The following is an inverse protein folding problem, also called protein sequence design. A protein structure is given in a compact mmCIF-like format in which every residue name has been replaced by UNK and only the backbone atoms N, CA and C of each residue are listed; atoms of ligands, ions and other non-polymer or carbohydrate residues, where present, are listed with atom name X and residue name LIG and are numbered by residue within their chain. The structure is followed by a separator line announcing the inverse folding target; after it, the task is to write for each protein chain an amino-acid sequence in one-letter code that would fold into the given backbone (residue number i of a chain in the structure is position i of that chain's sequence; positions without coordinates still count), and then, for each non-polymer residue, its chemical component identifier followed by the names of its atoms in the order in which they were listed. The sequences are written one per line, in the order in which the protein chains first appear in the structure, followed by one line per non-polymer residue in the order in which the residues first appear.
data_IF_374113227927
#
_entry.id   IF_374113227927
#
_cell.length_a   1.000
_cell.length_b   1.000
_cell.length_c   1.000
_cell.angle_alpha   90.00
_cell.angle_beta   90.00
_cell.angle_gamma   90.00
#
_symmetry.space_group_name_H-M   'P 1'
#
loop_
_entity.id
_entity.type
_entity.pdbx_description
1 polymer ?
#
# COMPACT_ATOMS: atom_id res chain seq x y z
N UNK A 1 -5.32 -30.85 15.89
CA UNK A 1 -5.62 -30.99 14.54
C UNK A 1 -7.42 -30.57 15.17
N UNK A 2 -7.58 -29.61 15.36
CA UNK A 2 -8.72 -28.67 15.34
C UNK A 2 -9.15 -27.75 14.61
N UNK A 3 -8.17 -27.07 13.96
CA UNK A 3 -8.59 -26.29 12.83
C UNK A 3 -8.05 -26.04 11.40
N UNK A 4 -8.06 -27.21 10.72
CA UNK A 4 -7.71 -27.59 9.37
C UNK A 4 -8.89 -27.99 9.09
N UNK A 5 -9.55 -26.69 7.73
CA UNK A 5 -10.66 -26.90 6.88
C UNK A 5 -11.93 -26.68 7.18
N UNK A 6 -12.08 -26.75 8.62
CA UNK A 6 -13.65 -26.50 9.02
C UNK A 6 -14.26 -24.77 9.33
N UNK A 7 -13.07 -23.98 9.35
CA UNK A 7 -13.45 -22.31 8.86
C UNK A 7 -13.98 -22.10 7.52
N UNK A 8 -13.26 -22.94 6.12
CA UNK A 8 -14.16 -22.73 4.92
C UNK A 8 -15.18 -23.41 4.71
N UNK A 9 -15.91 -24.23 6.02
CA UNK A 9 -17.16 -24.65 6.08
C UNK A 9 -17.91 -24.88 7.33
N UNK A 10 -17.95 -23.15 7.69
CA UNK A 10 -18.88 -23.12 8.87
C UNK A 10 -20.41 -23.72 8.30
N UNK A 11 -20.57 -25.10 9.09
CA UNK A 11 -21.76 -25.73 7.92
C UNK A 11 -23.14 -25.09 8.71
N UNK A 12 -24.49 -24.79 7.79
CA UNK A 12 -25.14 -23.86 7.84
C UNK A 12 -26.04 -24.40 8.87
N UNK A 13 -25.91 -25.50 9.80
CA UNK A 13 -26.00 -25.97 10.94
C UNK A 13 -25.47 -25.96 12.47
N UNK A 14 -24.28 -24.94 12.07
CA UNK A 14 -23.41 -24.87 13.00
C UNK A 14 -24.06 -24.52 14.56
N UNK A 15 -23.65 -24.76 15.31
CA UNK A 15 -24.93 -24.70 16.68
C UNK A 15 -24.49 -23.37 17.35
N UNK A 16 -25.33 -22.67 17.77
CA UNK A 16 -25.15 -21.20 18.10
C UNK A 16 -23.92 -20.92 19.01
N UNK A 17 -22.86 -21.45 19.87
CA UNK A 17 -21.79 -21.60 19.97
C UNK A 17 -20.73 -20.71 18.98
N UNK A 18 -21.17 -21.97 18.14
CA UNK A 18 -19.98 -21.40 17.14
C UNK A 18 -19.95 -20.37 16.15
N UNK A 19 -21.15 -19.83 15.54
CA UNK A 19 -21.30 -18.66 15.56
C UNK A 19 -20.85 -17.60 16.24
N UNK A 20 -20.92 -17.97 17.15
CA UNK A 20 -20.72 -16.47 18.67
C UNK A 20 -19.22 -16.61 18.49
N UNK A 21 -18.24 -17.80 17.89
CA UNK A 21 -16.88 -17.60 17.89
C UNK A 21 -16.59 -17.52 16.64
N UNK A 22 -17.42 -17.54 15.20
CA UNK A 22 -16.74 -17.15 14.08
C UNK A 22 -17.13 -15.77 13.72
N UNK A 23 -17.89 -14.91 14.66
CA UNK A 23 -18.30 -13.55 14.49
C UNK A 23 -17.21 -13.05 15.58
N UNK A 24 -16.90 -13.54 16.68
CA UNK A 24 -16.07 -12.97 17.43
C UNK A 24 -14.43 -13.15 16.59
N UNK A 25 -14.21 -13.85 16.11
CA UNK A 25 -12.73 -14.06 14.78
C UNK A 25 -13.05 -13.22 13.99
N UNK A 26 -14.58 -12.97 13.11
CA UNK A 26 -14.49 -11.81 12.06
C UNK A 26 -14.29 -10.34 12.79
N UNK A 27 -14.69 -10.02 13.65
CA UNK A 27 -14.92 -8.75 14.96
C UNK A 27 -13.26 -8.50 14.77
N UNK A 28 -12.39 -9.59 15.39
CA UNK A 28 -11.25 -9.30 15.46
C UNK A 28 -10.17 -9.07 14.57
N UNK A 29 -10.33 -10.37 13.50
CA UNK A 29 -9.72 -9.23 12.06
C UNK A 29 -10.04 -8.35 11.34
N UNK A 30 -11.39 -7.18 11.99
CA UNK A 30 -11.53 -6.16 11.51
C UNK A 30 -10.23 -5.48 12.56
N UNK A 31 -10.56 -5.41 13.79
CA UNK A 31 -9.85 -4.54 14.30
C UNK A 31 -8.22 -4.70 14.65
N UNK A 32 -8.22 -5.98 13.89
CA UNK A 32 -6.59 -6.32 13.36
C UNK A 32 -5.92 -5.29 12.42
N UNK A 33 -6.98 -5.60 10.88
CA UNK A 33 -6.55 -4.94 10.21
C UNK A 33 -7.07 -3.50 9.70
N UNK A 34 -7.86 -3.15 10.55
CA UNK A 34 -7.62 -1.65 11.54
C UNK A 34 -6.35 -1.02 12.24
N UNK A 35 -6.17 -2.02 12.78
CA UNK A 35 -4.62 -1.76 13.64
C UNK A 35 -3.27 -1.83 12.85
N UNK A 36 -3.56 -2.54 12.04
CA UNK A 36 -1.99 -2.57 11.10
C UNK A 36 -2.65 -1.58 9.91
N UNK A 37 -3.23 -0.84 9.53
CA UNK A 37 -3.32 0.47 8.11
C UNK A 37 -2.11 1.16 8.57
N UNK A 38 -1.64 1.60 9.21
CA UNK A 38 -0.37 2.69 8.93
C UNK A 38 0.96 1.60 8.67
N UNK A 39 0.73 0.48 9.35
CA UNK A 39 2.02 -0.72 8.51
C UNK A 39 1.66 -0.99 7.22
N UNK A 40 0.37 -0.93 6.52
CA UNK A 40 0.73 -1.59 5.26
C UNK A 40 0.74 -0.09 3.89
N UNK A 41 -0.06 0.88 4.71
CA UNK A 41 0.10 2.47 4.19
C UNK A 41 1.77 2.43 4.10
N UNK A 42 2.60 2.68 5.01
CA UNK A 42 3.76 2.33 5.36
C UNK A 42 4.82 1.51 4.17
N UNK A 43 4.50 0.23 4.20
CA UNK A 43 5.11 -0.51 3.22
C UNK A 43 4.23 -0.18 1.58
N UNK A 44 3.32 0.43 1.72
CA UNK A 44 2.94 0.72 0.31
C UNK A 44 3.63 1.83 -0.12
N UNK A 45 3.93 3.14 0.60
CA UNK A 45 4.81 4.13 0.40
C UNK A 45 6.13 3.87 0.53
N UNK A 46 6.58 3.30 1.01
CA UNK A 46 7.87 2.61 0.55
C UNK A 46 8.06 1.93 -0.35
N UNK A 47 6.68 1.51 -1.00
CA UNK A 47 6.90 0.92 -2.47
C UNK A 47 7.31 2.07 -3.51
N UNK A 48 6.93 3.04 -3.13
CA UNK A 48 7.02 4.58 -4.04
C UNK A 48 7.99 4.82 -4.00
N UNK A 49 8.75 4.86 -2.42
CA UNK A 49 9.75 5.90 -2.44
C UNK A 49 11.39 5.24 -2.68
N UNK A 50 11.51 3.39 -2.23
CA UNK A 50 12.61 2.92 -2.95
C UNK A 50 12.97 3.33 -4.27
N UNK A 51 11.77 3.03 -5.55
CA UNK A 51 12.14 3.19 -6.66
C UNK A 51 12.48 4.95 -6.93
N UNK A 52 11.79 5.60 -6.27
CA UNK A 52 11.70 7.19 -6.29
C UNK A 52 13.41 7.48 -6.05
N UNK A 53 14.22 6.94 -4.83
CA UNK A 53 15.68 7.17 -4.15
C UNK A 53 16.31 6.52 -5.12
N UNK A 54 16.21 5.21 -5.73
CA UNK A 54 16.71 4.58 -6.87
C UNK A 54 17.35 5.44 -8.13
N UNK A 55 16.48 6.30 -8.51
CA UNK A 55 15.88 6.74 -10.06
C UNK A 55 15.45 8.58 -9.81
N UNK A 56 15.87 9.07 -8.55
CA UNK A 56 16.05 10.53 -8.44
C UNK A 56 17.10 10.92 -7.92
N UNK A 57 17.86 11.74 -7.93
CA UNK A 57 18.83 12.25 -6.71
C UNK A 57 18.12 13.55 -5.70
N UNK A 58 17.24 13.97 -5.63
CA UNK A 58 16.62 14.10 -4.99
C UNK A 58 15.98 13.65 -3.73
N UNK A 59 15.68 14.83 -2.95
CA UNK A 59 15.17 14.32 -1.14
C UNK A 59 13.37 13.48 -1.58
N UNK A 60 13.32 12.50 -1.21
CA UNK A 60 12.28 11.80 -1.19
C UNK A 60 11.79 11.49 0.45
N UNK A 61 10.02 12.61 -0.03
CA UNK A 61 9.52 12.36 1.60
C UNK A 61 8.36 11.39 1.24
N UNK A 62 8.71 10.60 2.34
CA UNK A 62 7.25 10.08 3.02
C UNK A 62 6.31 10.08 4.23
N UNK A 63 5.68 9.80 3.71
CA UNK A 63 4.05 10.17 5.32
C UNK A 63 3.69 8.99 5.51
N UNK A 64 2.95 8.77 6.56
CA UNK A 64 1.86 8.29 6.74
C UNK A 64 1.28 8.76 8.21
N UNK A 65 0.08 8.80 7.73
CA UNK A 65 -0.86 9.39 8.69
C UNK A 65 -1.06 10.49 8.51
N UNK A 66 -1.99 11.31 8.95
CA UNK A 66 -2.50 12.70 8.87
C UNK A 66 -1.83 13.59 9.88
N UNK A 67 -1.15 14.75 9.55
CA UNK A 67 -0.62 15.41 10.16
C UNK A 67 -1.20 16.56 10.76
N UNK A 68 -1.53 17.16 11.98
CA UNK A 68 -2.89 17.66 12.36
C UNK A 68 -2.61 19.69 11.47
N UNK A 69 -3.45 20.00 11.55
CA UNK A 69 -3.73 21.31 10.51
C UNK A 69 -3.70 22.17 10.99
N UNK A 70 -3.62 22.10 12.68
CA UNK A 70 -3.01 23.59 13.46
C UNK A 70 -1.97 23.60 14.34
N UNK A 71 -0.96 24.59 13.58
CA UNK A 71 0.18 25.39 14.43
C UNK A 71 1.57 24.76 13.84
N UNK A 72 1.77 25.40 13.03
CA UNK A 72 3.23 25.56 11.94
C UNK A 72 4.37 25.82 12.94
N UNK A 73 4.91 25.07 13.80
CA UNK A 73 6.27 25.08 14.49
C UNK A 73 6.62 23.96 14.85
N UNK A 74 5.94 22.47 15.61
CA UNK A 74 6.30 21.42 15.91
C UNK A 74 6.29 20.09 14.39
N UNK A 75 6.43 21.28 13.67
CA UNK A 75 6.41 19.78 12.24
C UNK A 75 7.53 19.61 11.88
N UNK A 76 8.74 20.33 12.04
CA UNK A 76 10.10 20.14 11.97
C UNK A 76 10.66 18.92 12.59
N UNK A 77 10.52 18.56 13.86
CA UNK A 77 11.04 18.06 15.05
C UNK A 77 10.54 16.25 14.48
N UNK A 78 9.89 16.15 13.92
CA UNK A 78 8.99 14.87 13.77
C UNK A 78 9.68 14.21 12.53
N UNK A 79 10.01 14.54 11.91
CA UNK A 79 10.51 14.68 10.39
C UNK A 79 12.07 13.80 10.30
N UNK A 80 11.89 12.41 10.95
CA UNK A 80 13.01 11.72 10.77
C UNK A 80 14.23 11.27 9.14
N UNK A 81 15.28 11.52 9.55
CA UNK A 81 15.99 11.70 7.99
C UNK A 81 17.23 10.22 8.29
N UNK A 82 17.21 9.77 7.29
CA UNK A 82 17.65 8.77 6.51
C UNK A 82 18.84 9.54 5.93
N UNK A 83 19.70 10.37 5.03
CA UNK A 83 20.16 10.65 3.99
C UNK A 83 18.86 11.08 3.16
N UNK A 84 19.06 10.78 2.09
CA UNK A 84 17.93 11.09 1.03
C UNK A 84 16.55 11.00 1.12
N UNK A 85 16.37 10.43 2.18
CA UNK A 85 14.65 10.01 2.86
C UNK A 85 14.97 10.56 3.99
N UNK A 86 13.35 11.31 3.84
CA UNK A 86 12.84 12.02 4.69
C UNK A 86 11.75 11.42 4.93
N UNK A 87 11.26 10.64 6.50
CA UNK A 87 9.98 10.25 6.49
C UNK A 87 9.40 10.88 8.03
N UNK A 88 8.07 10.58 7.76
CA UNK A 88 7.32 10.64 9.33
C UNK A 88 5.56 9.64 9.54
N UNK A 89 6.05 8.88 10.35
CA UNK A 89 4.64 7.80 10.31
C UNK A 89 3.81 8.87 11.93
N UNK A 90 2.74 8.96 11.87
CA UNK A 90 1.81 8.81 12.77
C UNK A 90 0.57 8.45 13.05
N UNK A 91 0.08 7.26 13.90
CA UNK A 91 -1.06 6.57 14.04
C UNK A 91 -2.33 7.24 14.00
N UNK A 92 -2.36 8.42 14.31
CA UNK A 92 -3.94 9.30 13.92
C UNK A 92 -4.23 9.27 12.27
N UNK A 93 -4.64 8.78 11.90
CA UNK A 93 -5.49 8.43 10.28
C UNK A 93 -4.74 7.42 8.95
N UNK A 94 -3.65 6.56 10.16
CA UNK A 94 -2.76 5.66 8.62
C UNK A 94 -3.19 5.04 8.38
N UNK A 95 -4.53 5.49 7.67
CA UNK A 95 -5.11 5.42 6.46
C UNK A 95 -4.75 5.72 5.38
N UNK A 96 -4.10 6.73 5.19
CA UNK A 96 -3.64 8.37 4.16
C UNK A 96 -1.99 8.46 4.14
N UNK A 97 -1.88 8.15 3.31
CA UNK A 97 0.06 8.11 2.97
C UNK A 97 0.14 9.26 2.14
N UNK A 98 1.28 9.24 2.03
CA UNK A 98 1.77 9.91 0.81
C UNK A 98 3.30 10.15 0.33
N UNK A 99 3.77 10.16 -0.90
CA UNK A 99 4.98 9.80 -1.09
C UNK A 99 5.58 11.23 -1.81
N UNK A 100 6.55 12.26 -1.19
CA UNK A 100 7.14 13.29 -2.32
C UNK A 100 7.90 12.78 -2.92
N UNK A 101 8.59 13.31 -4.25
CA UNK A 101 9.33 13.10 -4.99
C UNK A 101 9.12 14.29 -6.47
N UNK A 102 10.55 15.01 -6.91
CA UNK A 102 10.22 15.06 -7.84
C UNK A 102 9.94 14.77 -9.40
N UNK A 103 9.08 14.32 -9.47
CA UNK A 103 8.06 13.75 -11.01
C UNK A 103 8.92 14.88 -12.25
N UNK A 104 9.03 16.07 -12.49
CA UNK A 104 9.92 16.75 -13.56
C UNK A 104 11.42 16.17 -13.23
N UNK A 105 12.13 15.87 -12.91
CA UNK A 105 13.38 15.06 -12.46
C UNK A 105 13.57 13.85 -13.19
N UNK A 106 12.37 12.97 -13.42
CA UNK A 106 12.11 11.64 -13.55
C UNK A 106 11.47 11.83 -15.03
N UNK A 107 12.69 10.16 -16.09
CA UNK A 107 11.89 10.43 -17.17
C UNK A 107 10.57 9.29 -17.32
N UNK A 108 9.79 9.44 -18.05
CA UNK A 108 8.18 8.78 -18.11
C UNK A 108 8.06 7.50 -17.68
N UNK A 109 9.65 6.24 -17.78
CA UNK A 109 8.84 5.02 -17.53
C UNK A 109 9.77 4.69 -16.19
N UNK A 110 10.96 5.56 -15.71
CA UNK A 110 10.96 5.75 -14.40
C UNK A 110 10.02 6.26 -13.84
N UNK A 111 9.20 7.42 -13.79
CA UNK A 111 7.82 7.60 -13.36
C UNK A 111 6.87 6.55 -13.18
N UNK A 112 6.74 5.97 -14.14
CA UNK A 112 5.63 4.53 -14.39
C UNK A 112 6.61 3.88 -13.38
N UNK A 113 7.88 3.48 -12.56
CA UNK A 113 8.61 2.33 -12.16
C UNK A 113 8.35 2.85 -11.09
N UNK A 114 8.09 4.46 -10.88
CA UNK A 114 7.77 4.81 -9.19
C UNK A 114 6.49 4.51 -8.83
N UNK A 115 5.57 4.83 -9.30
CA UNK A 115 3.64 4.73 -9.54
C UNK A 115 3.81 3.33 -9.15
N UNK A 116 4.17 2.69 -10.11
CA UNK A 116 3.96 0.97 -9.80
C UNK A 116 4.47 0.39 -8.51
N UNK A 117 5.46 1.09 -7.63
CA UNK A 117 6.17 0.67 -6.34
C UNK A 117 5.20 0.53 -5.59
N UNK A 118 4.23 0.86 -5.33
CA UNK A 118 3.34 0.75 -4.04
C UNK A 118 2.38 -0.06 -4.06
N UNK A 119 1.62 -0.32 -5.18
CA UNK A 119 0.87 -1.59 -5.62
C UNK A 119 1.46 -3.14 -5.67
N UNK A 120 3.03 -2.70 -5.86
CA UNK A 120 3.54 -3.93 -6.64
C UNK A 120 3.91 -4.39 -4.59
N UNK A 121 4.53 -3.73 -4.34
CA UNK A 121 4.67 -3.78 -2.87
C UNK A 121 3.25 -4.34 -1.76
N UNK A 122 2.16 -3.72 -1.75
CA UNK A 122 1.08 -3.81 -1.18
C UNK A 122 0.66 -5.60 -1.86
N UNK A 123 0.76 -5.90 -3.16
CA UNK A 123 0.98 -6.99 -4.02
C UNK A 123 1.29 -7.88 -3.03
N UNK A 124 2.44 -8.00 -3.13
CA UNK A 124 3.79 -8.41 -2.54
C UNK A 124 3.33 -9.11 -0.99
N UNK A 125 2.80 -7.77 -0.30
CA UNK A 125 2.80 -8.08 1.17
C UNK A 125 1.46 -9.28 1.21
N UNK A 126 0.34 -8.84 0.37
CA UNK A 126 -1.23 -9.83 0.46
C UNK A 126 -0.24 -10.96 0.02
N UNK A 127 0.62 -11.80 -1.05
CA UNK A 127 1.26 -13.11 -1.99
C UNK A 127 1.89 -13.48 -0.03
N UNK A 128 2.70 -12.58 0.81
CA UNK A 128 3.07 -12.48 1.98
C UNK A 128 2.05 -13.29 3.34
N UNK A 129 1.34 -12.17 3.36
CA UNK A 129 -0.29 -12.64 4.57
C UNK A 129 -0.81 -13.90 4.03
N UNK A 130 -1.20 -14.27 2.96
CA UNK A 130 -2.08 -15.44 1.97
C UNK A 130 -1.08 -16.65 2.40
N UNK A 131 0.24 -16.46 2.14
CA UNK A 131 0.97 -17.76 2.42
C UNK A 131 1.18 -17.80 3.62
N UNK A 132 1.10 -17.13 4.65
CA UNK A 132 0.87 -17.38 6.10
C UNK A 132 -0.01 -17.72 6.51
N UNK A 133 -1.07 -17.31 6.16
CA UNK A 133 -2.28 -18.16 6.41
C UNK A 133 -2.77 -19.38 5.86
N UNK A 134 -2.36 -19.58 4.84
CA UNK A 134 -2.33 -20.56 4.12
C UNK A 134 -1.53 -22.04 4.61
N UNK A 135 -0.29 -21.65 4.68
CA UNK A 135 1.28 -22.71 4.35
C UNK A 135 1.79 -22.87 5.85
N UNK A 136 1.63 -21.70 6.41
CA UNK A 136 2.78 -21.36 7.98
C UNK A 136 2.20 -21.91 9.31
N UNK A 137 1.19 -20.76 9.27
CA UNK A 137 0.81 -20.41 10.42
C UNK A 137 -0.50 -21.56 10.83
N UNK A 138 -0.16 -21.98 11.52
CA UNK A 138 -1.25 -23.17 12.52
C UNK A 138 -1.92 -22.98 13.78
N UNK A 139 -1.08 -22.17 14.25
CA UNK A 139 -1.85 -21.16 15.91
C UNK A 139 -3.03 -20.06 15.69
N UNK A 140 -4.00 -20.63 16.05
CA UNK A 140 -5.50 -19.55 15.68
C UNK A 140 -5.20 -18.45 15.96
N UNK A 141 -4.18 -17.43 17.19
CA UNK A 141 -4.08 -16.22 17.03
C UNK A 141 -2.71 -15.67 16.58
N UNK A 142 -2.00 -16.25 15.56
CA UNK A 142 -1.35 -16.10 14.55
C UNK A 142 -2.05 -16.47 12.95
N UNK A 143 -3.01 -17.24 12.88
CA UNK A 143 -3.48 -16.83 11.90
C UNK A 143 -5.04 -15.63 11.84
N UNK A 144 -5.00 -14.96 12.94
CA UNK A 144 -6.04 -13.76 13.13
C UNK A 144 -4.54 -12.63 12.50
N UNK A 145 -3.73 -12.33 13.60
CA UNK A 145 -2.69 -11.59 12.83
C UNK A 145 -2.40 -11.67 11.42
N UNK A 146 -2.18 -12.54 11.07
CA UNK A 146 -1.81 -13.29 9.82
C UNK A 146 -3.04 -12.82 8.48
N UNK A 147 -4.02 -12.70 9.26
CA UNK A 147 -5.81 -12.71 8.55
C UNK A 147 -5.34 -10.87 7.94
N UNK A 148 -5.60 -10.31 9.62
CA UNK A 148 -5.10 -8.85 9.55
C UNK A 148 -4.42 -8.52 8.58
N UNK A 149 -3.15 -8.65 8.64
CA UNK A 149 -2.35 -8.29 8.00
C UNK A 149 -2.84 -8.29 6.33
N UNK A 150 -3.32 -9.89 6.04
CA UNK A 150 -3.77 -9.91 4.34
C UNK A 150 -4.78 -9.22 4.15
N UNK A 151 -5.85 -8.25 5.07
CA UNK A 151 -7.07 -8.31 4.79
C UNK A 151 -6.32 -6.72 4.45
N UNK A 152 -5.89 -6.14 5.48
CA UNK A 152 -5.18 -4.35 5.33
C UNK A 152 -4.32 -4.22 4.03
N UNK A 153 -3.59 -5.24 3.89
CA UNK A 153 -2.88 -5.16 2.45
C UNK A 153 -3.77 -5.39 1.32
N UNK A 154 -4.69 -6.04 1.15
CA UNK A 154 -5.48 -5.99 -0.04
C UNK A 154 -6.39 -5.06 -0.43
N UNK A 155 -7.01 -4.34 0.87
CA UNK A 155 -7.87 -3.57 0.81
C UNK A 155 -7.09 -2.68 0.49
N UNK A 156 -5.93 -1.62 0.59
CA UNK A 156 -5.03 -0.99 0.23
C UNK A 156 -4.62 -1.19 -1.59
N UNK A 157 -4.25 -2.40 -1.31
CA UNK A 157 -4.07 -2.78 -2.91
C UNK A 157 -5.08 -2.83 -4.20
N UNK A 158 -5.85 -2.82 -3.68
CA UNK A 158 -7.30 -2.75 -4.34
C UNK A 158 -7.77 -1.36 -4.50
N UNK A 159 -7.63 -0.87 -3.54
CA UNK A 159 -7.28 0.71 -3.69
C UNK A 159 -6.87 1.24 -4.75
N UNK A 160 -5.42 0.97 -4.86
CA UNK A 160 -4.35 1.12 -5.73
C UNK A 160 -4.78 1.26 -6.83
N UNK A 161 -4.89 -0.40 -7.22
CA UNK A 161 -4.68 -0.67 -8.60
C UNK A 161 -6.17 -0.50 -9.28
N UNK A 162 -6.99 0.09 -9.14
CA UNK A 162 -8.81 -0.11 -9.50
C UNK A 162 -8.39 1.03 -9.74
N UNK A 163 -8.26 1.70 -11.43
CA UNK A 163 -8.27 3.12 -11.91
C UNK A 163 -9.39 4.06 -11.84
N UNK A 164 -9.52 4.58 -10.54
CA UNK A 164 -10.46 5.73 -10.13
C UNK A 164 -10.24 6.70 -9.35
N UNK A 165 -10.65 7.77 -8.98
CA UNK A 165 -10.30 8.96 -8.32
C UNK A 165 -11.06 8.81 -6.76
N UNK A 166 -10.25 9.01 -6.26
CA UNK A 166 -9.83 9.11 -4.04
C UNK A 166 -10.83 10.27 -3.78
N UNK A 167 -11.76 10.01 -2.99
CA UNK A 167 -12.25 10.90 -2.12
C UNK A 167 -11.12 11.93 -1.87
N UNK A 168 -11.57 13.42 -2.22
CA UNK A 168 -10.39 14.15 -2.52
C UNK A 168 -9.89 14.90 -4.31
N UNK A 169 -10.21 14.08 -4.96
CA UNK A 169 -9.49 14.48 -6.43
C UNK A 169 -8.42 13.98 -6.80
N UNK A 170 -7.73 13.35 -6.29
CA UNK A 170 -6.25 12.79 -6.24
C UNK A 170 -6.82 11.52 -7.18
N UNK A 171 -5.88 11.34 -8.60
CA UNK A 171 -5.91 9.71 -9.07
C UNK A 171 -5.26 8.76 -8.14
N UNK A 172 -6.00 7.52 -7.85
CA UNK A 172 -5.18 6.39 -7.81
C UNK A 172 -3.76 5.88 -8.39
N UNK A 173 -3.22 5.18 -8.21
CA UNK A 173 -2.06 4.73 -8.78
C UNK A 173 -2.29 4.09 -9.77
N UNK A 174 -3.26 3.57 -10.05
CA UNK A 174 -3.21 2.67 -11.04
C UNK A 174 -4.21 4.12 -12.35
N UNK A 175 -4.96 4.63 -12.07
CA UNK A 175 -5.43 5.82 -12.67
C UNK A 175 -4.09 6.50 -12.75
N UNK A 176 -3.41 7.02 -12.13
CA UNK A 176 -1.81 7.84 -12.17
C UNK A 176 -1.04 6.81 -13.40
N UNK A 177 -0.75 5.91 -13.14
CA UNK A 177 -0.21 4.71 -13.85
C UNK A 177 -0.67 4.63 -15.50
N UNK A 178 -2.18 4.91 -15.61
CA UNK A 178 -2.39 4.99 -17.00
C UNK A 178 -2.03 6.42 -17.87
N UNK A 179 -2.36 6.80 -16.70
CA UNK A 179 -2.53 8.79 -17.72
C UNK A 179 -0.84 8.45 -18.15
N UNK A 180 0.07 8.49 -16.94
CA UNK A 180 1.37 8.76 -17.66
C UNK A 180 2.00 7.67 -18.74
N UNK A 181 1.16 6.10 -19.04
CA UNK A 181 1.52 5.39 -20.16
C UNK A 181 1.25 5.80 -21.10
N UNK A 182 -0.39 6.74 -21.14
CA UNK A 182 -0.45 6.96 -22.57
C UNK A 182 0.36 7.72 -23.04
N UNK A 183 0.53 8.82 -22.12
CA UNK A 183 1.17 9.61 -22.13
C UNK A 183 2.53 9.61 -22.81
N UNK A 184 3.13 8.89 -22.43
CA UNK A 184 4.58 8.03 -22.91
C UNK A 184 4.26 7.54 -24.25
N UNK A 185 3.10 6.56 -24.26
CA UNK A 185 2.82 5.88 -25.67
C UNK A 185 2.96 7.02 -26.86
N UNK A 186 2.14 8.75 -26.68
CA UNK A 186 2.05 9.63 -27.50
C UNK A 186 3.18 10.38 -27.64
N UNK A 187 3.97 10.54 -26.39
CA UNK A 187 5.23 11.08 -27.19
C UNK A 187 6.33 10.08 -27.76
N UNK A 188 5.89 8.73 -27.53
CA UNK A 188 6.87 7.77 -28.70
C UNK A 188 6.62 8.03 -30.03
N UNK A 189 5.44 8.28 -30.16
CA UNK A 189 4.77 8.05 -31.59
C UNK A 189 5.42 9.59 -32.05
N UNK A 190 4.91 10.78 -31.89
CA UNK A 190 5.56 11.98 -32.18
C UNK A 190 6.81 12.21 -32.71
N UNK A 191 7.81 11.15 -31.68
CA UNK A 191 9.15 11.40 -31.99
C UNK A 191 9.69 11.10 -33.13
N UNK A 192 9.81 11.16 -34.76
CA UNK A 192 10.32 11.33 -35.81
C UNK A 192 11.49 10.00 -35.91
N UNK A 193 11.46 9.30 -36.96
CA UNK A 193 12.62 8.05 -36.83
C UNK A 193 13.93 8.70 -37.44
N UNK A 194 14.20 10.01 -36.91
CA UNK A 194 15.34 10.70 -37.91
C UNK A 194 16.73 10.74 -37.01
N UNK A 195 16.69 10.43 -35.32
CA UNK A 195 18.00 10.63 -34.62
C UNK A 195 18.40 9.07 -34.11
N UNK A 196 18.70 8.09 -35.28
CA UNK A 196 19.31 6.96 -35.17
C UNK A 196 20.52 6.59 -36.38
N UNK A 197 20.47 8.14 -37.00
CA UNK A 197 22.02 7.85 -37.32
C UNK A 197 22.94 8.97 -37.37
N UNK A 198 23.77 9.14 -36.65
CA UNK A 198 24.97 9.79 -36.65
C UNK A 198 26.13 9.59 -35.46
#
# INVERSE_FOLDING_TARGET
MIFGHEFALATLDAAWPEWALVIGCLAAIWVGAWILRPLATLLHELGHAVPALLLTNEVVEVRVGRLSREGSEYMVDAWRNLGRLHWVCSFRGGGDGFTGYDRDALNRWSLLAVIAGGPLISGLACGLGAWLCFKTLEEPWQLLIASSFLCSNAILFLRSVIPVHLSGGDPSDGMDFWITLRQTEQAAKEKPPNEMTL
#
